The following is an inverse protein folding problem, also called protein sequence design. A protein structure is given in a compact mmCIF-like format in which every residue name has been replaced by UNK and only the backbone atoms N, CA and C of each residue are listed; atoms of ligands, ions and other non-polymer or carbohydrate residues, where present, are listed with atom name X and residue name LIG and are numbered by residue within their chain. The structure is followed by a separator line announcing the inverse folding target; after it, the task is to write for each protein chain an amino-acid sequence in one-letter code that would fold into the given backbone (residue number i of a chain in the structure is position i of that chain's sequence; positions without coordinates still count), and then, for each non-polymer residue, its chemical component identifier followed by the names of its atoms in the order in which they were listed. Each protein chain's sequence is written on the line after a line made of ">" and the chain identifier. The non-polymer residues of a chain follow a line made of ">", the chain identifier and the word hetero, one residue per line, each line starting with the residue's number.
data_IF_273503512101
#
_entry.id   IF_273503512101
#
_cell.length_a   1.000
_cell.length_b   1.000
_cell.length_c   1.000
_cell.angle_alpha   90.00
_cell.angle_beta   90.00
_cell.angle_gamma   90.00
#
_symmetry.space_group_name_H-M   'P 1'
#
loop_
_entity.id
_entity.type
_entity.pdbx_description
1 polymer ?
#
# COMPACT_ATOMS: atom_id res chain seq x y z
N UNK A 1 -1.58 16.39 9.96
CA UNK A 1 -2.26 16.96 11.32
C UNK A 1 -1.71 16.15 12.09
N UNK A 2 -3.18 14.59 12.37
CA UNK A 2 -3.18 13.45 13.11
C UNK A 2 -2.60 12.51 12.58
N UNK A 3 -1.63 12.30 11.73
CA UNK A 3 -0.18 11.47 12.05
C UNK A 3 0.90 11.83 12.74
N UNK A 4 0.96 13.04 12.54
CA UNK A 4 2.04 13.67 13.69
C UNK A 4 2.02 13.84 14.98
N UNK A 5 0.54 14.15 15.31
CA UNK A 5 0.25 13.97 16.92
C UNK A 5 0.52 12.53 17.46
N UNK A 6 0.17 11.31 16.33
CA UNK A 6 0.40 10.13 16.65
C UNK A 6 1.99 9.63 17.08
N UNK A 7 2.38 10.36 16.33
CA UNK A 7 3.75 9.96 16.11
C UNK A 7 4.73 10.30 16.81
N UNK A 8 4.32 11.40 17.49
CA UNK A 8 4.74 12.29 18.71
C UNK A 8 4.37 11.40 20.18
N UNK A 9 3.22 11.41 20.05
CA UNK A 9 2.35 10.46 21.69
C UNK A 9 3.73 8.87 21.40
N UNK A 10 3.41 8.52 20.29
CA UNK A 10 4.12 7.25 20.31
C UNK A 10 5.85 7.11 20.67
N UNK A 11 6.37 8.29 20.38
CA UNK A 11 7.88 8.41 20.49
C UNK A 11 8.14 8.95 21.97
N UNK A 12 6.63 9.93 22.43
CA UNK A 12 6.95 10.52 23.99
C UNK A 12 6.81 9.05 25.09
N UNK A 13 5.93 8.28 24.41
CA UNK A 13 5.78 6.70 25.03
C UNK A 13 6.86 6.35 25.14
N UNK A 14 7.33 5.74 23.97
CA UNK A 14 9.03 5.39 23.67
C UNK A 14 10.05 5.31 24.53
N UNK A 15 10.19 6.79 25.06
CA UNK A 15 11.08 7.67 25.81
C UNK A 15 10.71 6.95 26.67
N UNK A 16 9.71 6.67 27.47
CA UNK A 16 8.99 6.21 28.97
C UNK A 16 9.18 4.97 29.22
N UNK A 17 9.08 4.13 28.33
CA UNK A 17 9.49 2.68 28.69
C UNK A 17 10.99 2.50 28.44
N UNK A 18 12.10 3.48 28.30
CA UNK A 18 13.39 3.21 28.15
C UNK A 18 14.18 3.76 28.58
N UNK A 19 13.25 4.25 29.99
CA UNK A 19 14.10 5.03 31.22
C UNK A 19 14.29 3.97 31.83
N UNK A 20 15.45 3.64 32.71
CA UNK A 20 15.67 2.70 34.03
C UNK A 20 14.72 2.68 34.90
N UNK A 21 14.18 3.52 35.45
CA UNK A 21 13.31 3.57 36.56
C UNK A 21 11.98 3.37 35.96
N UNK A 22 11.37 2.50 36.62
CA UNK A 22 9.77 2.30 36.70
C UNK A 22 9.09 3.93 36.52
N UNK A 23 8.40 4.13 35.61
CA UNK A 23 7.84 5.74 35.43
C UNK A 23 6.44 5.93 36.21
N UNK A 24 6.18 6.13 36.81
CA UNK A 24 4.86 6.40 37.61
C UNK A 24 3.67 6.70 36.18
N UNK A 25 2.59 5.67 36.52
CA UNK A 25 1.71 5.50 35.13
C UNK A 25 0.78 6.60 35.41
N UNK A 26 1.17 7.95 35.91
CA UNK A 26 0.35 9.30 35.45
C UNK A 26 1.45 9.89 34.05
N UNK A 27 2.88 9.93 34.33
CA UNK A 27 3.92 10.04 33.29
C UNK A 27 3.12 9.33 31.85
N UNK A 28 3.17 8.30 31.51
CA UNK A 28 2.01 7.71 30.50
C UNK A 28 0.88 7.86 29.82
N UNK A 29 0.16 8.16 31.21
CA UNK A 29 -1.41 8.27 30.78
C UNK A 29 -1.35 9.73 29.35
N UNK A 30 -1.06 10.72 29.79
CA UNK A 30 -1.53 11.65 28.63
C UNK A 30 -1.08 11.30 27.26
N UNK A 31 0.07 10.54 27.29
CA UNK A 31 0.59 9.65 26.08
C UNK A 31 -0.31 9.08 25.28
N UNK A 32 -0.50 8.16 25.90
CA UNK A 32 -1.64 6.55 25.87
C UNK A 32 -3.00 7.40 25.60
N UNK A 33 -3.57 8.38 26.48
CA UNK A 33 -5.02 8.86 25.66
C UNK A 33 -4.86 9.58 24.10
N UNK A 34 -3.10 10.57 24.07
CA UNK A 34 -3.30 11.14 22.85
C UNK A 34 -2.97 10.18 21.78
N UNK A 35 -2.37 8.85 21.63
CA UNK A 35 -1.89 7.54 21.11
C UNK A 35 -3.49 7.19 21.04
N UNK A 36 -4.34 6.48 21.87
CA UNK A 36 -5.36 6.43 21.51
C UNK A 36 -6.31 6.87 20.23
N UNK A 37 -6.33 8.58 20.88
CA UNK A 37 -7.51 9.10 20.07
C UNK A 37 -7.28 9.72 18.90
N UNK A 38 -5.84 9.82 18.75
CA UNK A 38 -5.22 9.64 17.10
C UNK A 38 -5.22 8.78 16.27
N UNK A 39 -4.75 7.30 17.09
CA UNK A 39 -5.30 5.97 16.35
C UNK A 39 -6.54 5.79 16.13
N UNK A 40 -7.52 5.98 16.68
CA UNK A 40 -8.86 5.46 16.14
C UNK A 40 -9.60 6.29 15.23
N UNK A 41 -9.03 7.60 14.81
CA UNK A 41 -8.91 8.42 13.30
C UNK A 41 -8.47 7.90 12.85
N UNK A 42 -7.27 7.73 12.79
CA UNK A 42 -6.50 6.96 11.70
C UNK A 42 -6.83 6.10 11.41
N UNK A 43 -7.59 4.60 11.88
CA UNK A 43 -8.14 3.80 11.78
C UNK A 43 -9.67 3.93 11.04
N UNK A 44 -10.42 4.99 11.41
CA UNK A 44 -11.36 5.25 10.62
C UNK A 44 -11.09 5.45 9.37
N UNK A 45 -10.15 6.05 9.37
CA UNK A 45 -9.72 6.64 7.61
C UNK A 45 -9.13 5.55 7.09
N UNK A 46 -7.99 5.04 7.09
CA UNK A 46 -7.48 3.41 7.18
C UNK A 46 -8.80 2.83 6.40
N UNK A 47 -9.66 2.45 7.21
CA UNK A 47 -11.04 1.32 6.95
C UNK A 47 -11.46 1.43 5.48
N UNK A 48 -12.35 3.07 5.88
CA UNK A 48 -12.70 3.83 5.06
C UNK A 48 -12.29 3.90 3.53
N UNK A 49 -10.94 4.03 3.60
CA UNK A 49 -9.86 4.03 2.17
C UNK A 49 -9.75 2.53 1.95
N UNK A 50 -9.45 1.24 2.34
CA UNK A 50 -9.75 0.30 1.91
C UNK A 50 -10.78 -0.31 1.72
N UNK A 51 -11.94 0.13 2.29
CA UNK A 51 -13.76 -0.36 1.21
C UNK A 51 -13.54 0.18 -0.04
N UNK A 52 -13.46 1.28 0.26
CA UNK A 52 -13.39 2.24 -1.59
C UNK A 52 -12.48 1.73 -2.18
N UNK A 53 -10.95 1.49 -1.94
CA UNK A 53 -9.86 0.75 -2.83
C UNK A 53 -10.66 -0.64 -3.16
N UNK A 54 -10.64 -1.84 -2.36
CA UNK A 54 -11.52 -3.22 -2.69
C UNK A 54 -12.00 -3.49 -4.04
N UNK A 55 -12.81 -2.83 -4.38
CA UNK A 55 -13.39 -3.30 -6.05
C UNK A 55 -12.61 -2.85 -6.92
N UNK A 56 -11.57 -1.65 -6.69
CA UNK A 56 -10.46 -1.13 -7.78
C UNK A 56 -9.01 -2.57 -7.60
N UNK A 57 -9.02 -2.92 -6.80
CA UNK A 57 -7.97 -4.15 -6.56
C UNK A 57 -8.51 -5.37 -7.00
N UNK A 58 -10.11 -5.75 -7.09
CA UNK A 58 -10.50 -6.86 -7.26
C UNK A 58 -10.67 -6.73 -8.96
N UNK A 59 -10.82 -5.74 -9.36
CA UNK A 59 -10.69 -5.10 -10.70
C UNK A 59 -9.29 -5.39 -11.32
N UNK A 60 -8.44 -5.12 -10.67
CA UNK A 60 -6.88 -4.79 -11.01
C UNK A 60 -6.37 -6.23 -10.80
N UNK A 61 -6.35 -6.87 -10.00
CA UNK A 61 -6.09 -8.42 -9.70
C UNK A 61 -7.02 -9.36 -10.85
N UNK A 62 -7.98 -9.38 -10.56
CA UNK A 62 -8.68 -10.06 -11.70
C UNK A 62 -8.18 -10.00 -13.27
N UNK A 63 -7.67 -9.09 -13.74
CA UNK A 63 -7.33 -8.35 -15.54
C UNK A 63 -5.40 -9.04 -15.10
N UNK A 64 -5.00 -9.08 -13.91
CA UNK A 64 -3.38 -9.17 -13.93
C UNK A 64 -3.18 -10.66 -13.69
N UNK A 65 -3.87 -11.30 -12.81
CA UNK A 65 -3.86 -12.62 -12.25
C UNK A 65 -5.02 -13.76 -12.21
N UNK A 66 -5.49 -13.80 -13.06
CA UNK A 66 -6.93 -14.39 -13.46
C UNK A 66 -6.47 -15.81 -12.64
N UNK A 67 -5.29 -16.24 -12.94
CA UNK A 67 -4.99 -17.60 -12.61
C UNK A 67 -5.28 -18.29 -10.96
N UNK A 68 -5.26 -16.78 -10.29
CA UNK A 68 -4.71 -16.94 -8.96
C UNK A 68 -6.42 -17.08 -7.83
N UNK A 69 -7.76 -16.93 -9.01
CA UNK A 69 -9.19 -16.92 -8.80
C UNK A 69 -8.96 -15.55 -7.49
N UNK A 70 -10.08 -15.26 -7.19
CA UNK A 70 -10.35 -14.41 -5.81
C UNK A 70 -9.75 -13.96 -5.15
N UNK A 71 -9.84 -12.90 -5.13
CA UNK A 71 -8.68 -12.15 -3.87
C UNK A 71 -9.65 -11.81 -3.09
N UNK A 72 -8.75 -11.96 -1.56
CA UNK A 72 -9.33 -11.26 -0.29
C UNK A 72 -8.15 -10.39 0.49
N UNK A 73 -8.97 -9.35 0.51
CA UNK A 73 -7.69 -8.13 1.11
C UNK A 73 -8.23 -8.38 2.49
N UNK A 74 -7.76 -8.34 3.83
CA UNK A 74 -7.70 -8.33 5.09
C UNK A 74 -7.15 -6.96 5.83
N UNK A 75 -7.68 -5.92 6.17
CA UNK A 75 -7.07 -5.12 6.96
C UNK A 75 -7.00 -5.31 8.37
N UNK A 76 -5.83 -5.28 9.58
CA UNK A 76 -5.45 -5.33 10.48
C UNK A 76 -5.02 -3.94 11.19
N UNK A 77 -6.00 -3.38 12.34
CA UNK A 77 -5.49 -2.09 12.62
C UNK A 77 -4.52 -1.55 13.67
N UNK A 78 -4.14 -3.32 14.05
CA UNK A 78 -2.71 -3.24 15.25
C UNK A 78 -3.03 -3.10 16.42
N UNK A 79 -4.45 -3.54 16.40
CA UNK A 79 -4.82 -4.01 18.46
C UNK A 79 -5.84 -4.41 18.31
N UNK A 80 -6.45 -5.22 19.61
CA UNK A 80 -7.95 -5.52 19.53
C UNK A 80 -8.98 -4.87 19.38
N UNK A 81 -10.13 -5.19 19.15
CA UNK A 81 -11.48 -4.44 19.08
C UNK A 81 -12.60 -4.71 20.14
N UNK A 82 -11.62 -5.61 21.16
CA UNK A 82 -12.42 -5.79 22.43
C UNK A 82 -12.09 -4.56 23.50
N UNK A 83 -11.44 -3.81 23.63
CA UNK A 83 -11.15 -2.49 24.27
C UNK A 83 -10.50 -1.61 24.10
N UNK A 84 -10.50 0.33 24.27
CA UNK A 84 -10.06 1.03 23.90
C UNK A 84 -8.56 0.81 24.13
N UNK A 85 -7.88 1.41 23.11
CA UNK A 85 -6.41 1.67 22.80
C UNK A 85 -5.62 2.08 23.84
N UNK A 86 -6.26 3.09 24.45
CA UNK A 86 -5.63 3.20 26.33
C UNK A 86 -5.50 2.11 26.96
N UNK A 87 -6.75 1.56 27.07
CA UNK A 87 -6.54 0.55 27.99
C UNK A 87 -5.79 -0.66 28.30
N UNK A 88 -5.86 -0.78 26.73
CA UNK A 88 -4.64 -2.17 26.36
C UNK A 88 -3.33 -1.50 26.61
N UNK A 89 -2.94 -0.33 25.81
CA UNK A 89 -1.74 0.47 26.14
C UNK A 89 -1.33 0.50 27.77
N UNK A 90 -2.49 0.03 28.45
CA UNK A 90 -1.89 0.55 30.15
C UNK A 90 -1.51 -0.78 30.32
N UNK A 91 -2.37 -1.95 29.95
CA UNK A 91 -2.10 -3.03 30.62
C UNK A 91 -0.62 -4.02 29.95
N UNK A 92 -0.06 -3.08 28.68
CA UNK A 92 0.69 -3.89 27.97
C UNK A 92 2.14 -3.27 28.49
N UNK A 93 1.93 -2.34 29.24
CA UNK A 93 3.31 -1.05 29.80
C UNK A 93 4.23 -2.25 30.61
N UNK A 94 4.28 -3.33 31.23
CA UNK A 94 5.06 -4.08 32.06
C UNK A 94 5.86 -4.60 30.38
N UNK A 95 5.47 -4.97 29.25
CA UNK A 95 5.54 -6.31 28.51
C UNK A 95 6.41 -4.88 27.20
N UNK A 96 6.08 -4.18 26.95
CA UNK A 96 6.22 -3.00 26.36
C UNK A 96 7.80 -2.44 27.21
N UNK A 97 7.81 -2.30 28.43
CA UNK A 97 8.71 -1.84 29.12
C UNK A 97 10.40 -2.80 29.17
N UNK A 98 9.62 -4.05 29.20
CA UNK A 98 10.65 -5.41 28.83
C UNK A 98 11.23 -5.14 27.21
N UNK A 99 10.51 -4.83 26.32
CA UNK A 99 10.80 -4.39 25.10
C UNK A 99 11.60 -3.28 24.45
N UNK A 100 11.40 -2.33 25.33
CA UNK A 100 11.69 -0.52 24.95
C UNK A 100 11.22 -0.33 23.77
N UNK A 101 9.53 -0.35 23.74
CA UNK A 101 8.38 -0.24 22.76
C UNK A 101 7.36 -0.73 22.48
N UNK A 102 6.51 0.39 22.31
CA UNK A 102 5.45 0.04 22.29
C UNK A 102 5.02 -1.05 20.91
N UNK A 103 4.03 -1.78 21.52
CA UNK A 103 3.72 -3.12 21.01
C UNK A 103 2.28 -2.93 20.12
N UNK A 104 1.24 -2.08 20.43
CA UNK A 104 0.06 -2.21 19.86
C UNK A 104 0.07 -0.47 19.48
N UNK A 105 -0.89 -0.43 18.30
CA UNK A 105 -1.25 0.89 17.97
C UNK A 105 -1.52 0.82 16.35
N UNK A 106 -1.79 2.01 15.76
CA UNK A 106 -1.56 2.39 14.54
C UNK A 106 -0.51 2.01 13.18
N UNK A 107 1.30 2.32 14.29
CA UNK A 107 2.32 1.76 13.71
C UNK A 107 2.19 0.31 13.33
N UNK A 108 1.63 -0.45 14.26
CA UNK A 108 1.25 -2.22 13.88
C UNK A 108 0.49 -2.62 12.86
N UNK A 109 -0.52 -1.54 12.31
CA UNK A 109 -2.05 -1.68 11.22
C UNK A 109 -0.45 -2.43 10.04
N UNK A 110 -1.16 -3.51 9.47
CA UNK A 110 -1.53 -3.93 8.40
C UNK A 110 -2.43 -4.13 7.15
N UNK A 111 -1.81 -4.54 6.46
CA UNK A 111 -3.04 -5.28 5.46
C UNK A 111 -2.26 -6.11 4.72
N UNK A 112 -3.01 -7.54 4.66
CA UNK A 112 -2.98 -9.14 3.64
C UNK A 112 -3.36 -8.97 2.50
N UNK A 113 -3.17 -9.47 1.42
CA UNK A 113 -3.66 -9.86 0.10
C UNK A 113 -3.23 -11.70 0.00
N UNK A 114 -4.49 -12.23 -0.10
CA UNK A 114 -4.72 -13.62 -0.13
C UNK A 114 -5.42 -14.09 -1.72
N UNK A 115 -5.05 -14.71 -2.13
CA UNK A 115 -6.04 -15.32 -3.30
C UNK A 115 -6.55 -17.00 -2.87
N UNK A 116 -7.62 -17.19 -3.58
CA UNK A 116 -8.20 -18.71 -3.80
C UNK A 116 -7.23 -19.71 -3.53
N UNK A 117 -6.42 -19.29 -4.81
CA UNK A 117 -4.92 -20.55 -5.51
C UNK A 117 -3.84 -19.77 -4.56
N UNK A 118 -3.51 -19.03 -4.23
CA UNK A 118 -2.74 -19.10 -3.56
C UNK A 118 -2.54 -18.41 -1.98
N UNK A 119 -3.37 -18.77 -1.08
CA UNK A 119 -3.49 -18.01 0.27
C UNK A 119 -2.82 -17.97 1.22
N UNK A 120 -1.38 -18.29 1.04
CA UNK A 120 -0.47 -17.51 1.32
C UNK A 120 1.05 -16.81 0.56
N UNK A 121 1.56 -15.70 1.02
CA UNK A 121 2.28 -15.42 0.09
C UNK A 121 3.40 -15.96 -0.34
N UNK A 122 3.92 -16.55 0.18
CA UNK A 122 4.85 -17.82 -0.41
C UNK A 122 4.68 -18.89 -1.39
N UNK A 123 3.20 -19.01 -1.56
CA UNK A 123 2.65 -19.56 -2.91
C UNK A 123 2.86 -19.05 -3.93
N UNK A 124 2.91 -17.44 -4.34
CA UNK A 124 3.32 -16.73 -4.97
C UNK A 124 4.42 -16.79 -5.77
N UNK A 125 4.77 -16.67 -7.03
CA UNK A 125 6.11 -16.84 -7.87
C UNK A 125 6.75 -15.13 -7.84
N UNK A 126 7.90 -15.56 -7.88
CA UNK A 126 8.27 -13.46 -7.99
C UNK A 126 7.40 -12.63 -8.98
N UNK A 127 7.14 -13.56 -10.19
CA UNK A 127 6.24 -13.13 -11.35
C UNK A 127 5.24 -12.44 -11.03
N UNK A 128 4.35 -13.51 -10.24
CA UNK A 128 2.92 -12.96 -9.66
C UNK A 128 3.29 -12.01 -8.18
N UNK A 129 4.14 -12.08 -7.65
CA UNK A 129 4.22 -11.09 -6.44
C UNK A 129 4.65 -9.49 -7.06
N UNK A 130 5.40 -9.43 -8.63
CA UNK A 130 5.56 -8.10 -8.66
C UNK A 130 4.08 -7.58 -10.02
N UNK A 131 3.44 -8.62 -10.35
CA UNK A 131 2.25 -8.45 -10.89
C UNK A 131 1.14 -8.03 -10.05
N UNK A 132 1.37 -8.01 -8.69
CA UNK A 132 0.28 -8.20 -7.36
C UNK A 132 0.29 -6.52 -7.12
N UNK A 133 1.94 -6.54 -7.01
CA UNK A 133 2.30 -4.84 -6.53
C UNK A 133 2.02 -3.51 -7.47
N UNK A 134 2.08 -4.23 -8.91
CA UNK A 134 1.57 -3.52 -9.66
C UNK A 134 -0.22 -3.23 -9.87
N UNK A 135 -0.68 -4.27 -10.00
CA UNK A 135 -2.09 -4.15 -9.29
C UNK A 135 -2.34 -3.32 -8.28
N UNK A 136 -2.08 -3.36 -7.33
CA UNK A 136 -2.46 -2.43 -6.02
C UNK A 136 -1.61 -0.78 -6.47
N UNK A 137 -0.54 -0.60 -7.51
CA UNK A 137 -0.99 0.48 -7.91
C UNK A 137 -1.54 1.25 -8.76
N UNK A 138 -2.09 0.63 -9.63
CA UNK A 138 -3.22 0.79 -11.01
C UNK A 138 -4.13 0.93 -10.39
N UNK A 139 -4.88 0.04 -8.76
CA UNK A 139 -5.94 -0.17 -8.31
C UNK A 139 -6.47 1.45 -7.31
N UNK A 140 -5.34 1.90 -6.98
CA UNK A 140 -4.76 3.07 -6.53
C UNK A 140 -4.86 4.60 -7.75
N UNK A 141 -4.65 4.70 -8.72
CA UNK A 141 -4.67 5.13 -9.71
C UNK A 141 -5.85 5.05 -10.29
N UNK A 142 -6.62 4.23 -10.20
CA UNK A 142 -7.85 4.11 -10.57
C UNK A 142 -9.06 4.73 -9.54
N UNK A 143 -8.80 4.33 -8.00
CA UNK A 143 -9.30 4.85 -7.23
C UNK A 143 -9.14 6.67 -7.00
N UNK A 144 -8.00 7.11 -7.33
CA UNK A 144 -8.00 8.34 -7.31
C UNK A 144 -8.61 8.66 -8.61
N UNK A 145 -8.64 8.78 -9.74
CA UNK A 145 -9.21 8.75 -10.91
C UNK A 145 -11.23 8.90 -10.53
N UNK A 146 -11.29 8.23 -10.07
CA UNK A 146 -12.55 7.98 -9.55
C UNK A 146 -13.24 9.42 -8.80
N UNK A 147 -11.98 9.68 -7.81
CA UNK A 147 -12.94 11.11 -6.87
C UNK A 147 -12.21 11.65 -7.19
N UNK A 148 -11.52 12.29 -8.30
CA UNK A 148 -10.91 13.44 -8.94
C UNK A 148 -11.33 13.93 -10.18
N UNK A 149 -11.73 12.95 -11.06
CA UNK A 149 -12.26 12.73 -12.44
C UNK A 149 -11.19 12.81 -13.29
N UNK A 150 -9.45 12.98 -12.85
CA UNK A 150 -8.43 12.49 -14.04
C UNK A 150 -8.05 11.83 -13.38
N UNK A 151 -7.19 11.09 -14.03
CA UNK A 151 -6.04 10.20 -13.75
C UNK A 151 -4.98 10.40 -13.75
N UNK A 152 -3.67 9.93 -12.83
CA UNK A 152 -2.54 10.39 -12.48
C UNK A 152 -2.04 9.95 -13.65
N UNK A 153 -0.73 10.64 -13.72
CA UNK A 153 0.71 10.37 -15.07
C UNK A 153 1.08 8.97 -14.30
N UNK A 154 0.98 8.09 -15.21
CA UNK A 154 1.70 6.66 -15.11
C UNK A 154 3.10 6.58 -15.30
N UNK A 155 4.05 6.28 -14.31
CA UNK A 155 5.44 5.90 -15.13
C UNK A 155 5.92 4.87 -14.73
N UNK A 156 5.89 3.59 -15.84
CA UNK A 156 6.47 2.22 -15.90
C UNK A 156 7.70 1.83 -16.30
N UNK A 157 8.70 2.09 -15.40
CA UNK A 157 10.10 1.39 -15.65
C UNK A 157 10.40 0.27 -16.27
N UNK A 158 10.82 -0.18 -17.82
CA UNK A 158 10.96 -1.21 -17.99
C UNK A 158 9.91 -1.82 -18.20
N UNK A 159 8.75 -2.00 -18.49
CA UNK A 159 7.76 -2.91 -18.12
C UNK A 159 7.94 -4.08 -19.25
N UNK A 160 9.07 -3.94 -20.51
CA UNK A 160 9.40 -5.19 -20.67
C UNK A 160 10.03 -6.34 -20.68
N UNK A 161 10.99 -5.89 -19.62
CA UNK A 161 11.93 -6.96 -18.81
C UNK A 161 11.47 -7.67 -17.70
N UNK A 162 10.27 -6.89 -17.44
CA UNK A 162 10.04 -7.31 -15.60
C UNK A 162 8.44 -8.17 -16.23
N UNK A 163 7.73 -7.91 -17.51
CA UNK A 163 6.40 -8.90 -17.51
C UNK A 163 6.78 -9.79 -18.64
N UNK A 164 6.05 -11.05 -18.88
CA UNK A 164 5.84 -10.93 -20.29
C UNK A 164 4.99 -10.51 -21.28
N UNK A 165 4.88 -10.79 -22.72
CA UNK A 165 3.83 -10.27 -23.20
C UNK A 165 2.15 -10.08 -22.82
N UNK A 166 2.25 -11.34 -22.34
CA UNK A 166 0.47 -11.30 -22.38
C UNK A 166 0.19 -10.35 -20.98
N UNK A 167 1.24 -10.55 -19.74
CA UNK A 167 0.94 -9.14 -19.15
C UNK A 167 1.29 -7.80 -19.18
N UNK A 168 2.06 -7.62 -20.28
CA UNK A 168 2.29 -6.61 -21.04
C UNK A 168 1.19 -5.92 -21.51
N UNK A 169 0.47 -6.38 -22.16
CA UNK A 169 -0.63 -6.35 -23.20
C UNK A 169 -1.82 -6.43 -22.07
N UNK A 170 -2.38 -6.97 -21.10
CA UNK A 170 -3.36 -6.77 -20.46
C UNK A 170 -3.44 -4.86 -19.47
N UNK A 171 -1.42 -4.79 -19.07
CA UNK A 171 -1.59 -3.70 -18.19
C UNK A 171 -1.51 -2.33 -19.32
N UNK A 172 -0.95 -2.64 -20.78
CA UNK A 172 -1.21 -1.54 -21.83
C UNK A 172 -2.74 -1.42 -21.79
N UNK A 173 -4.04 -2.32 -21.79
CA UNK A 173 -5.24 -2.29 -22.33
C UNK A 173 -5.62 -1.65 -21.10
N UNK A 174 -5.78 -2.31 -20.13
CA UNK A 174 -6.23 -1.08 -18.87
C UNK A 174 -5.56 0.23 -18.84
N UNK A 175 -4.58 0.34 -18.96
CA UNK A 175 -4.16 1.63 -18.86
C UNK A 175 -4.71 2.32 -20.32
N UNK A 176 -4.82 2.31 -21.28
CA UNK A 176 -5.69 3.05 -22.68
C UNK A 176 -6.89 3.13 -22.37
N UNK A 177 -7.67 1.75 -21.47
CA UNK A 177 -9.51 2.09 -21.21
C UNK A 177 -9.55 2.75 -20.39
N UNK A 178 -8.47 3.36 -19.66
CA UNK A 178 -9.13 4.73 -18.34
C UNK A 178 -7.93 5.77 -19.03
N UNK A 179 -7.72 5.93 -20.43
CA UNK A 179 -7.18 7.38 -21.22
C UNK A 179 -6.07 7.60 -20.05
N UNK A 180 -5.48 7.15 -19.38
CA UNK A 180 -4.43 7.71 -18.72
C UNK A 180 -3.41 8.31 -19.71
N UNK A 181 -2.53 8.68 -18.76
CA UNK A 181 -1.38 9.24 -19.33
C UNK A 181 -0.11 8.59 -19.17
N UNK A 182 0.82 7.77 -19.99
CA UNK A 182 1.49 7.04 -19.60
C UNK A 182 2.97 7.34 -20.22
N UNK A 183 4.37 7.44 -19.25
CA UNK A 183 5.67 7.27 -19.84
C UNK A 183 5.58 5.92 -19.50
N UNK A 184 6.38 4.95 -20.27
CA UNK A 184 7.07 4.19 -20.54
C UNK A 184 8.29 3.99 -20.70
N UNK A 185 9.20 3.27 -19.85
CA UNK A 185 10.45 3.18 -20.29
C UNK A 185 10.55 1.44 -21.19
N UNK A 186 12.16 0.83 -21.72
CA UNK A 186 12.33 -0.31 -21.83
C UNK A 186 13.26 -0.26 -23.01
N UNK A 187 14.45 -1.02 -23.47
CA UNK A 187 15.03 -1.51 -23.92
C UNK A 187 14.49 -1.78 -25.42
N UNK A 188 13.27 -2.23 -25.39
CA UNK A 188 12.84 -2.87 -26.99
C UNK A 188 11.06 -2.45 -26.65
N UNK A 189 10.64 -1.52 -27.86
CA UNK A 189 8.85 -1.46 -28.10
C UNK A 189 8.10 -2.57 -27.46
N UNK A 190 6.95 -3.15 -26.77
CA UNK A 190 6.75 -3.62 -26.48
C UNK A 190 5.18 -4.00 -27.71
N UNK A 191 5.17 -5.24 -27.69
CA UNK A 191 4.13 -5.26 -28.96
C UNK A 191 2.63 -4.97 -28.79
N UNK A 192 2.50 -4.79 -27.28
CA UNK A 192 1.23 -4.41 -27.30
C UNK A 192 1.26 -2.54 -27.48
N UNK A 193 2.36 -1.83 -27.88
CA UNK A 193 2.21 -0.72 -28.16
C UNK A 193 2.11 -0.07 -29.79
N UNK A 194 3.02 -1.29 -30.20
CA UNK A 194 2.85 -1.20 -32.00
C UNK A 194 1.42 -0.69 -32.55
N UNK A 195 0.61 -1.19 -31.97
CA UNK A 195 -0.93 -1.11 -32.78
C UNK A 195 -1.48 0.48 -31.73
N UNK A 196 -0.53 1.30 -31.26
CA UNK A 196 -1.32 2.23 -30.23
C UNK A 196 -0.64 3.46 -31.29
N UNK A 197 -1.21 5.00 -30.67
CA UNK A 197 -0.92 6.30 -31.46
C UNK A 197 0.72 6.52 -30.08
N UNK A 198 0.94 5.86 -29.59
CA UNK A 198 2.24 5.82 -28.82
C UNK A 198 2.97 6.42 -29.51
N UNK A 199 3.32 7.92 -28.97
CA UNK A 199 5.04 8.76 -29.47
C UNK A 199 6.22 7.68 -28.68
N UNK A 200 7.55 7.97 -29.80
CA UNK A 200 8.45 6.65 -29.60
C UNK A 200 9.15 7.47 -29.05
N UNK A 201 9.95 7.23 -28.84
CA UNK A 201 11.36 8.35 -28.55
C UNK A 201 12.80 7.45 -28.16
N UNK A 202 13.92 7.42 -28.91
CA UNK A 202 15.26 7.14 -28.91
C UNK A 202 16.11 7.92 -27.90
N UNK A 203 16.40 7.25 -26.45
CA UNK A 203 16.98 7.97 -25.78
C UNK A 203 18.77 7.33 -25.50
N UNK A 204 19.73 8.37 -26.45
CA UNK A 204 21.13 8.08 -26.14
C UNK A 204 21.96 8.72 -25.58
N UNK A 205 23.19 8.82 -24.89
CA UNK A 205 23.79 9.79 -24.72
C UNK A 205 23.40 11.19 -24.11
N UNK A 206 21.80 10.74 -23.47
CA UNK A 206 21.26 12.21 -23.04
C UNK A 206 20.67 13.08 -24.06
N UNK A 207 20.69 12.51 -25.06
CA UNK A 207 20.14 13.30 -26.04
C UNK A 207 18.98 12.22 -25.96
N UNK A 208 17.15 13.26 -26.52
CA UNK A 208 16.09 11.94 -26.96
C UNK A 208 15.59 12.39 -28.57
N UNK A 209 15.37 11.58 -29.16
CA UNK A 209 14.93 11.42 -30.55
C UNK A 209 13.93 10.72 -30.62
N UNK A 210 12.53 11.47 -31.39
CA UNK A 210 11.35 11.19 -31.73
C UNK A 210 11.59 10.05 -32.59
N UNK A 211 11.14 8.68 -32.55
CA UNK A 211 11.05 7.92 -33.94
C UNK A 211 10.01 7.66 -34.44
N UNK A 212 8.75 7.96 -33.81
CA UNK A 212 7.41 7.87 -34.10
C UNK A 212 6.30 8.79 -33.54
#
# INVERSE_FOLDING_TARGET
>A
ALWRRCQRALKQRNSLLRTGAVPSDDLFEPWERELSQSAELIDLQRRAYVDRLRPCLEFSMAALLPELGTMELRYRRGWSDELALADQLATQRGRDQARGHTSLGPHRADWTLSFARAPLREHLSRGQEKLAALACVLAQATLYAQEHGDWPVVCLDDLASELDQSHQAAVVAQLQDAGAQVLLTGTELPPALQATDARVFHVEQGRMTRLL
#
